data_IF_870078986650
#
_entry.id   IF_870078986650
#
_cell.length_a   1.000
_cell.length_b   1.000
_cell.length_c   1.000
_cell.angle_alpha   90.00
_cell.angle_beta   90.00
_cell.angle_gamma   90.00
#
_symmetry.space_group_name_H-M   'P 1'
#
loop_
_entity.id
_entity.type
_entity.pdbx_description
1 polymer ?
#
# COMPACT_ATOMS: atom_id res chain seq x y z
N UNK A 1 -0.67 21.13 -6.75
CA UNK A 1 -0.49 20.03 -6.11
C UNK A 1 1.30 20.51 -7.26
N UNK A 2 1.34 21.38 -8.08
CA UNK A 2 2.13 21.35 -8.58
C UNK A 2 3.02 21.87 -7.89
N UNK A 3 3.67 22.60 -7.11
CA UNK A 3 4.61 23.45 -6.05
C UNK A 3 5.08 22.75 -5.05
N UNK A 4 4.71 21.42 -4.42
CA UNK A 4 5.16 20.87 -3.19
C UNK A 4 5.60 19.80 -3.91
N UNK A 5 7.02 19.35 -3.75
CA UNK A 5 8.12 18.56 -4.25
C UNK A 5 7.45 17.27 -3.72
N UNK A 6 7.41 16.75 -2.08
CA UNK A 6 7.59 16.27 -1.14
C UNK A 6 5.75 15.33 -1.50
N UNK A 7 4.85 16.29 -1.73
CA UNK A 7 3.66 15.64 -2.16
C UNK A 7 3.67 15.30 -3.55
N UNK A 8 4.52 15.18 -4.79
CA UNK A 8 4.83 14.77 -5.78
C UNK A 8 5.47 13.40 -5.34
N UNK A 9 6.23 13.04 -4.66
CA UNK A 9 7.28 12.55 -4.50
C UNK A 9 6.10 11.00 -3.77
N UNK A 10 5.04 11.69 -2.42
CA UNK A 10 4.34 10.94 -1.91
C UNK A 10 3.06 10.04 -3.05
N UNK A 11 2.60 10.84 -4.41
CA UNK A 11 2.08 10.42 -5.30
C UNK A 11 2.82 9.70 -6.71
N UNK A 12 4.63 9.90 -6.52
CA UNK A 12 5.20 8.85 -7.91
C UNK A 12 4.66 7.71 -7.53
N UNK A 13 5.04 7.17 -8.90
CA UNK A 13 4.57 5.67 -9.31
C UNK A 13 5.92 5.24 -9.98
N UNK A 14 6.94 6.12 -9.12
CA UNK A 14 8.43 5.19 -9.03
C UNK A 14 8.85 4.38 -7.97
N UNK A 15 8.41 4.79 -6.57
CA UNK A 15 8.75 4.76 -5.50
C UNK A 15 8.27 3.18 -5.19
N UNK A 16 7.14 2.54 -5.44
CA UNK A 16 7.06 0.90 -5.04
C UNK A 16 6.90 0.34 -6.46
N UNK A 17 6.72 -0.84 -6.46
CA UNK A 17 6.44 -1.80 -7.64
C UNK A 17 5.77 -3.16 -6.78
N UNK A 18 4.38 -3.70 -7.31
CA UNK A 18 4.51 -5.26 -6.94
C UNK A 18 4.85 -6.50 -8.00
N UNK A 19 5.79 -7.07 -7.99
CA UNK A 19 6.01 -8.23 -8.67
C UNK A 19 4.68 -9.42 -7.84
N UNK A 20 4.09 -9.75 -8.81
CA UNK A 20 3.44 -10.85 -8.86
C UNK A 20 3.95 -12.33 -10.00
N UNK A 21 3.95 -13.18 -9.38
CA UNK A 21 4.87 -14.21 -10.41
C UNK A 21 5.42 -13.81 -11.54
N UNK A 22 6.26 -12.59 -11.84
CA UNK A 22 7.40 -12.19 -12.63
C UNK A 22 6.69 -11.18 -12.99
N UNK A 23 5.26 -10.68 -13.27
CA UNK A 23 4.56 -9.49 -13.34
C UNK A 23 4.88 -8.50 -12.77
N UNK A 24 5.30 -7.24 -13.22
CA UNK A 24 5.81 -6.34 -12.68
C UNK A 24 4.59 -5.30 -12.33
N UNK A 25 3.74 -4.76 -11.89
CA UNK A 25 2.63 -3.90 -11.19
C UNK A 25 3.38 -3.02 -10.98
N UNK A 26 3.69 -1.28 -11.24
CA UNK A 26 3.88 0.04 -10.53
C UNK A 26 2.97 0.56 -10.11
N UNK A 27 2.82 0.91 -8.70
CA UNK A 27 1.77 1.66 -7.80
C UNK A 27 1.76 2.49 -8.31
N UNK A 28 0.62 3.03 -8.85
CA UNK A 28 0.40 4.50 -8.80
C UNK A 28 -0.69 5.05 -7.71
N UNK A 29 -1.08 6.21 -7.53
CA UNK A 29 -2.33 6.82 -6.91
C UNK A 29 -3.25 7.58 -8.05
N UNK A 30 -4.18 6.69 -7.54
CA UNK A 30 -5.51 7.32 -8.22
C UNK A 30 -5.97 8.16 -8.31
N UNK A 31 -5.02 9.61 -7.82
CA UNK A 31 -5.02 10.62 -7.75
C UNK A 31 -4.26 11.02 -9.32
N UNK A 32 -3.40 10.57 -9.39
CA UNK A 32 -2.80 10.75 -10.82
C UNK A 32 -3.52 9.67 -12.06
N UNK A 33 -3.68 8.82 -12.06
CA UNK A 33 -3.82 7.75 -13.23
C UNK A 33 -4.89 6.89 -12.72
N UNK A 34 -5.90 6.60 -13.51
CA UNK A 34 -7.23 6.04 -13.25
C UNK A 34 -6.77 4.69 -13.94
N UNK A 35 -5.58 4.31 -13.72
CA UNK A 35 -5.46 2.44 -14.22
C UNK A 35 -5.70 2.22 -12.75
N UNK A 36 -6.98 1.19 -12.68
CA UNK A 36 -6.49 0.05 -11.46
C UNK A 36 -6.06 -1.08 -11.95
N UNK A 37 -4.97 -1.43 -12.04
CA UNK A 37 -3.97 -2.84 -12.29
C UNK A 37 -4.85 -4.10 -11.41
N UNK A 38 -4.93 -5.15 -11.89
CA UNK A 38 -5.65 -6.16 -10.86
C UNK A 38 -4.92 -7.79 -11.03
N UNK A 39 -4.35 -8.12 -9.93
CA UNK A 39 -3.44 -9.76 -10.03
C UNK A 39 -4.34 -10.48 -9.60
N UNK A 40 -4.41 -11.54 -9.89
CA UNK A 40 -5.12 -13.12 -9.86
C UNK A 40 -3.92 -13.52 -9.07
N UNK A 41 -4.11 -13.63 -7.79
CA UNK A 41 -3.36 -14.08 -6.70
C UNK A 41 -3.74 -15.80 -6.92
N UNK A 42 -2.96 -16.88 -6.41
CA UNK A 42 -3.00 -18.57 -6.11
C UNK A 42 -2.22 -18.56 -4.85
N UNK A 43 -2.51 -19.99 -4.54
CA UNK A 43 -1.61 -20.79 -2.79
C UNK A 43 0.00 -20.91 -3.97
N UNK A 44 0.21 -20.60 -4.67
CA UNK A 44 1.46 -21.07 -5.28
C UNK A 44 2.12 -19.96 -5.77
N UNK A 45 1.16 -18.35 -5.74
CA UNK A 45 1.54 -17.46 -5.93
C UNK A 45 2.90 -16.58 -5.16
N UNK A 46 3.66 -16.38 -5.69
CA UNK A 46 5.14 -15.38 -5.21
C UNK A 46 4.50 -13.65 -5.26
N UNK A 47 4.78 -12.87 -4.18
CA UNK A 47 4.48 -11.52 -4.57
C UNK A 47 5.74 -10.88 -3.79
N UNK A 48 6.13 -9.99 -4.57
CA UNK A 48 7.80 -9.02 -3.97
C UNK A 48 7.20 -7.55 -4.21
N UNK A 49 7.32 -7.08 -2.79
CA UNK A 49 7.02 -5.65 -3.33
C UNK A 49 8.84 -5.03 -3.22
N UNK A 50 9.55 -3.97 -4.62
CA UNK A 50 9.98 -3.34 -4.62
C UNK A 50 9.51 -2.11 -4.14
N UNK A 51 10.44 -1.34 -3.62
CA UNK A 51 11.12 -0.23 -3.09
C UNK A 51 12.64 0.53 -3.83
N UNK A 52 12.47 1.82 -4.40
CA UNK A 52 14.01 2.15 -3.95
C UNK A 52 14.05 2.50 -2.69
N UNK A 53 15.32 2.72 -2.16
CA UNK A 53 15.99 2.86 -1.19
C UNK A 53 15.99 3.97 -0.37
N UNK A 54 16.08 5.20 -1.06
CA UNK A 54 15.69 6.56 -0.48
C UNK A 54 13.94 6.64 -0.04
N UNK A 55 12.92 5.97 -0.20
CA UNK A 55 11.47 5.89 0.25
C UNK A 55 11.96 6.13 1.85
N UNK A 56 12.70 5.77 2.96
CA UNK A 56 12.80 6.26 3.96
C UNK A 56 13.39 7.41 4.51
N UNK A 57 14.18 7.80 3.50
CA UNK A 57 14.57 9.50 3.82
C UNK A 57 13.24 10.14 3.41
N UNK A 58 12.81 9.85 2.12
CA UNK A 58 12.03 11.16 1.82
C UNK A 58 10.95 11.53 2.48
N UNK A 59 11.28 12.90 2.90
CA UNK A 59 10.55 13.95 3.72
C UNK A 59 10.64 13.17 5.40
N UNK A 60 12.05 12.44 5.83
CA UNK A 60 11.97 12.08 6.81
C UNK A 60 13.22 12.27 7.64
N UNK A 61 13.15 12.84 8.70
CA UNK A 61 14.54 13.52 9.76
C UNK A 61 14.70 12.22 10.96
N UNK A 62 14.09 11.42 10.64
CA UNK A 62 13.82 10.20 12.01
C UNK A 62 13.73 8.98 11.14
N UNK A 63 14.79 8.48 10.31
CA UNK A 63 14.67 7.26 10.07
C UNK A 63 14.61 6.37 10.38
N UNK A 64 14.99 6.31 11.66
CA UNK A 64 15.30 5.08 12.47
C UNK A 64 13.68 4.60 12.83
N UNK A 65 13.45 5.62 13.33
CA UNK A 65 11.80 5.51 13.64
C UNK A 65 10.65 5.99 12.49
N UNK A 66 11.13 5.98 11.27
CA UNK A 66 10.63 5.55 9.71
C UNK A 66 10.19 4.02 9.68
N UNK A 67 9.22 3.62 9.18
CA UNK A 67 8.59 2.30 8.82
C UNK A 67 8.06 2.22 7.70
N UNK A 68 7.86 1.68 6.76
CA UNK A 68 6.77 0.67 5.89
C UNK A 68 5.64 0.33 6.30
N UNK A 69 4.72 0.94 5.82
CA UNK A 69 3.01 0.97 6.30
C UNK A 69 2.31 -0.15 5.39
N UNK A 70 1.72 -1.25 5.64
CA UNK A 70 1.11 -1.94 4.63
C UNK A 70 0.04 -2.03 5.12
N UNK A 71 -1.11 -1.96 4.22
CA UNK A 71 -2.51 -2.00 4.82
C UNK A 71 -3.42 -3.18 3.46
N UNK A 72 -4.20 -4.43 4.22
CA UNK A 72 -4.51 -5.04 3.55
C UNK A 72 -5.93 -4.73 3.58
N UNK A 73 -7.35 -4.50 2.73
CA UNK A 73 -8.47 -3.81 2.58
C UNK A 73 -9.39 -4.79 1.74
N UNK A 74 -10.33 -4.92 2.15
CA UNK A 74 -11.52 -5.91 1.42
C UNK A 74 -12.52 -4.93 0.68
N UNK A 75 -12.69 -5.37 -0.39
CA UNK A 75 -13.70 -4.60 -1.49
C UNK A 75 -15.15 -4.74 -0.99
N UNK A 76 -15.63 -4.90 1.00
CA UNK A 76 -16.46 -4.75 1.37
C UNK A 76 -16.90 -3.58 1.77
N UNK A 77 -18.32 -2.70 1.88
CA UNK A 77 -18.29 -1.34 2.02
C UNK A 77 -18.61 -1.49 3.41
N UNK A 78 -18.09 -1.04 4.80
CA UNK A 78 -18.66 -1.48 6.06
C UNK A 78 -18.69 0.15 6.66
N UNK A 79 -19.95 0.03 7.38
CA UNK A 79 -20.42 1.73 7.77
C UNK A 79 -19.54 1.46 9.35
N UNK A 80 -18.63 2.68 9.27
CA UNK A 80 -18.06 3.44 11.02
C UNK A 80 -18.50 4.57 11.41
N UNK A 81 -18.82 3.71 12.67
CA UNK A 81 -19.17 5.20 13.73
C UNK A 81 -20.56 5.98 12.93
N UNK A 82 -21.65 6.89 14.24
CA UNK A 82 -22.54 7.76 13.82
C UNK A 82 -22.69 8.33 12.81
N UNK A 83 -22.09 8.95 12.19
CA UNK A 83 -21.59 9.66 10.71
C UNK A 83 -21.83 8.90 9.53
N UNK A 84 -22.65 7.57 9.47
CA UNK A 84 -23.27 6.76 8.21
C UNK A 84 -21.90 6.53 7.21
N UNK A 85 -20.70 7.02 7.61
CA UNK A 85 -19.76 6.60 6.72
C UNK A 85 -19.38 5.25 5.51
N UNK A 86 -19.83 4.95 4.76
CA UNK A 86 -19.14 3.66 3.99
C UNK A 86 -17.90 3.95 3.86
N UNK A 87 -17.13 2.67 4.24
CA UNK A 87 -15.40 2.60 4.26
C UNK A 87 -15.08 0.90 3.64
N UNK A 88 -14.21 0.65 2.85
CA UNK A 88 -13.61 -0.35 2.48
C UNK A 88 -13.47 -1.09 4.04
N UNK A 89 -13.41 -2.66 4.68
CA UNK A 89 -13.24 -2.99 5.61
C UNK A 89 -11.73 -3.37 5.41
N UNK A 90 -11.25 -3.21 6.37
CA UNK A 90 -9.23 -3.12 7.05
C UNK A 90 -9.65 -4.49 7.28
N UNK A 91 -8.77 -5.62 6.74
CA UNK A 91 -8.85 -7.10 7.44
C UNK A 91 -6.99 -6.96 8.47
N UNK A 92 -6.08 -6.23 8.10
CA UNK A 92 -5.32 -6.02 8.75
C UNK A 92 -4.45 -4.76 8.53
N UNK A 93 -3.78 -4.38 9.36
CA UNK A 93 -2.38 -3.34 9.26
C UNK A 93 -1.22 -3.62 9.55
N UNK A 94 -0.07 -3.54 9.04
CA UNK A 94 1.70 -4.32 9.31
C UNK A 94 2.68 -3.26 8.92
N UNK A 95 3.50 -3.23 10.28
CA UNK A 95 4.16 -1.68 10.45
C UNK A 95 5.57 -2.70 9.72
N UNK A 96 6.49 -1.79 9.60
CA UNK A 96 7.95 -2.84 9.42
C UNK A 96 8.90 -1.92 9.40
N UNK A 97 9.72 -1.41 10.64
CA UNK A 97 11.39 -0.81 11.12
C UNK A 97 12.23 -0.54 9.31
N UNK A 98 12.68 0.45 9.14
CA UNK A 98 13.90 0.40 8.26
C UNK A 98 14.64 0.07 7.96
N UNK A 99 15.12 -0.48 9.27
CA UNK A 99 16.46 -1.14 9.79
C UNK A 99 15.48 -2.88 9.05
N UNK A 100 14.54 -3.60 10.10
CA UNK A 100 14.08 -4.07 9.93
C UNK A 100 13.89 -5.04 8.44
N UNK A 101 13.39 -3.75 7.69
CA UNK A 101 12.98 -4.24 6.30
C UNK A 101 14.38 -4.68 5.20
N UNK A 102 14.75 -3.75 5.51
CA UNK A 102 16.37 -3.71 5.07
C UNK A 102 16.93 -4.78 5.18
N UNK A 103 17.07 -5.60 6.58
CA UNK A 103 17.40 -6.85 6.76
C UNK A 103 16.79 -8.06 6.19
N UNK A 104 15.18 -7.86 6.04
CA UNK A 104 14.50 -9.16 5.43
C UNK A 104 14.23 -8.54 3.41
N UNK A 105 15.07 -7.72 2.93
CA UNK A 105 14.92 -7.44 2.01
C UNK A 105 16.48 -7.96 1.27
N UNK A 106 16.02 -8.48 -0.02
CA UNK A 106 16.73 -8.38 -1.23
C UNK A 106 17.37 -7.44 -1.68
N UNK A 107 18.32 -7.08 -1.10
CA UNK A 107 19.40 -5.73 -1.67
C UNK A 107 20.08 -5.87 -3.01
N UNK A 108 19.33 -5.27 -4.07
CA UNK A 108 20.26 -5.04 -5.36
C UNK A 108 20.36 -2.91 -5.14
N UNK A 109 21.07 -3.04 -5.67
CA UNK A 109 21.74 -1.68 -5.84
C UNK A 109 20.91 -0.68 -6.72
N UNK A 110 20.28 0.31 -5.07
CA UNK A 110 18.92 1.10 -4.78
C UNK A 110 17.56 0.83 -5.09
N UNK A 111 17.19 -0.39 -4.91
CA UNK A 111 16.13 -0.86 -5.02
C UNK A 111 16.36 -2.68 -3.94
N UNK A 112 15.13 -2.32 -2.81
CA UNK A 112 15.07 -2.97 -1.59
C UNK A 112 13.78 -4.10 -2.58
N UNK A 113 14.06 -5.16 -2.47
CA UNK A 113 13.20 -6.55 -2.57
C UNK A 113 12.40 -6.73 -1.23
N UNK A 114 10.59 -7.02 -1.01
CA UNK A 114 10.41 -7.85 0.04
C UNK A 114 9.73 -8.41 -0.09
N UNK A 115 9.43 -9.61 0.47
CA UNK A 115 8.65 -10.79 0.16
C UNK A 115 7.22 -10.66 0.68
N UNK A 116 6.48 -10.61 0.12
CA UNK A 116 5.20 -10.10 0.74
C UNK A 116 4.56 -11.70 1.19
N UNK A 117 4.74 -12.40 0.42
CA UNK A 117 4.16 -14.04 0.21
C UNK A 117 3.76 -14.50 1.99
N UNK A 118 4.73 -14.64 2.72
CA UNK A 118 4.58 -14.86 3.91
C UNK A 118 2.96 -13.91 4.54
N UNK A 119 2.91 -12.85 4.27
CA UNK A 119 1.80 -11.95 4.64
C UNK A 119 0.56 -12.41 3.99
N UNK A 120 0.87 -12.75 3.08
CA UNK A 120 -0.56 -13.04 2.29
C UNK A 120 -1.22 -14.31 2.65
N UNK A 121 -0.26 -15.22 2.78
CA UNK A 121 -0.55 -16.42 2.91
C UNK A 121 -0.76 -16.63 4.71
N UNK A 122 -0.44 -15.89 5.44
CA UNK A 122 -0.83 -15.39 6.69
C UNK A 122 -2.42 -15.00 6.98
N UNK A 123 -2.96 -14.12 6.02
CA UNK A 123 -4.44 -13.67 5.97
C UNK A 123 -5.57 -14.52 4.54
N UNK A 124 -4.49 -15.56 4.23
CA UNK A 124 -5.42 -16.12 3.20
C UNK A 124 -6.91 -16.22 3.42
N UNK A 125 -7.31 -16.96 4.55
CA UNK A 125 -8.63 -17.52 4.85
C UNK A 125 -10.01 -16.31 4.96
N UNK A 126 -9.23 -15.03 4.88
CA UNK A 126 -10.17 -13.63 4.70
C UNK A 126 -10.36 -13.20 3.61
N UNK A 127 -9.71 -13.97 2.33
CA UNK A 127 -10.34 -13.83 1.07
C UNK A 127 -11.40 -14.41 0.80
N UNK A 128 -12.67 -13.70 0.21
CA UNK A 128 -14.00 -14.08 -0.09
C UNK A 128 -13.49 -14.30 -1.45
N UNK A 129 -14.82 -15.42 -2.34
CA UNK A 129 -15.06 -15.45 -3.52
C UNK A 129 -15.96 -14.55 -4.00
N UNK A 130 -15.10 -13.98 -5.26
CA UNK A 130 -15.83 -12.99 -6.26
C UNK A 130 -15.37 -11.29 -5.41
N UNK A 131 -14.93 -11.25 -4.27
CA UNK A 131 -14.41 -10.31 -3.64
C UNK A 131 -12.91 -9.68 -3.85
N UNK A 132 -12.43 -8.58 -4.39
CA UNK A 132 -11.80 -7.68 -4.43
C UNK A 132 -11.23 -7.62 -3.41
N UNK A 133 -9.58 -7.30 -3.39
CA UNK A 133 -8.88 -6.95 -2.13
C UNK A 133 -7.62 -5.94 -2.84
N UNK A 134 -7.51 -4.81 -1.92
CA UNK A 134 -6.45 -3.90 -2.34
C UNK A 134 -5.70 -3.69 -1.02
N UNK A 135 -4.26 -4.15 -1.47
CA UNK A 135 -2.71 -3.70 -1.02
C UNK A 135 -2.15 -2.43 -0.76
N UNK A 136 -2.18 -1.55 0.36
CA UNK A 136 -1.45 -0.25 -0.02
C UNK A 136 -0.49 -0.05 0.99
N UNK A 137 0.57 0.53 0.12
CA UNK A 137 2.38 0.83 1.06
C UNK A 137 1.93 2.22 0.94
N UNK A 138 2.52 3.03 2.09
CA UNK A 138 3.17 4.12 2.36
C UNK A 138 4.35 4.02 3.62
N UNK A 139 5.04 4.94 3.37
CA UNK A 139 6.15 4.90 4.85
C UNK A 139 5.24 5.85 5.92
N UNK A 140 5.34 5.75 7.14
CA UNK A 140 4.67 6.52 8.34
C UNK A 140 5.45 8.08 7.85
N UNK A 141 6.24 8.53 7.70
CA UNK A 141 6.70 9.97 7.36
C UNK A 141 6.08 10.49 6.29
N UNK A 142 6.23 9.56 5.52
CA UNK A 142 4.66 9.93 4.16
C UNK A 142 3.41 10.07 4.54
N UNK A 143 2.58 9.06 5.24
CA UNK A 143 1.42 8.82 6.09
C UNK A 143 1.04 10.08 7.00
N UNK A 144 1.93 10.63 7.79
CA UNK A 144 1.75 11.74 8.80
C UNK A 144 1.74 12.90 8.08
N UNK A 145 3.24 13.09 6.75
CA UNK A 145 2.92 14.06 6.18
C UNK A 145 1.28 14.31 5.54
N UNK A 146 1.30 13.35 4.89
CA UNK A 146 -0.43 13.81 3.99
C UNK A 146 -1.36 13.83 4.86
N UNK A 147 -1.21 13.17 6.27
CA UNK A 147 -2.38 13.27 6.90
C UNK A 147 -2.37 15.18 8.06
N UNK A 148 -0.87 15.74 7.91
CA UNK A 148 -0.10 17.25 7.77
C UNK A 148 -1.32 18.21 7.50
N UNK A 149 -0.99 17.80 5.66
CA UNK A 149 -1.72 18.92 4.54
C UNK A 149 -2.96 18.44 4.58
N UNK A 150 -3.92 17.21 4.99
CA UNK A 150 -5.50 17.15 4.99
C UNK A 150 -5.87 17.71 5.93
N UNK A 151 -5.44 18.13 7.03
CA UNK A 151 -5.97 18.97 8.27
C UNK A 151 -5.96 20.32 8.00
N UNK A 152 -5.46 20.57 6.99
CA UNK A 152 -5.37 22.18 6.36
C UNK A 152 -6.16 22.58 5.21
N UNK A 153 -7.47 21.15 4.73
CA UNK A 153 -7.98 21.17 3.77
C UNK A 153 -9.39 21.42 4.16
N UNK A 154 -10.49 21.83 3.39
CA UNK A 154 -12.02 21.71 3.95
C UNK A 154 -12.35 20.06 3.72
N UNK A 155 -12.98 19.79 4.63
CA UNK A 155 -13.78 18.74 4.88
C UNK A 155 -14.36 18.19 4.01
N UNK A 156 -14.78 18.90 2.67
CA UNK A 156 -15.26 18.35 1.38
C UNK A 156 -14.74 17.66 0.21
N UNK A 157 -13.14 17.75 0.52
CA UNK A 157 -11.82 17.44 0.04
C UNK A 157 -11.40 16.37 0.44
N UNK A 158 -11.48 16.21 1.78
CA UNK A 158 -10.79 15.18 3.02
C UNK A 158 -11.20 14.10 2.74
N UNK A 159 -12.63 13.77 2.04
CA UNK A 159 -13.25 12.44 1.29
C UNK A 159 -12.91 11.72 0.61
N UNK A 160 -11.70 12.77 -0.25
CA UNK A 160 -11.57 11.74 -1.57
C UNK A 160 -9.72 11.40 -1.45
N UNK A 161 -9.09 11.26 -0.36
CA UNK A 161 -7.77 11.18 0.01
C UNK A 161 -7.20 10.10 0.39
N UNK A 162 -7.91 9.25 1.17
CA UNK A 162 -7.76 7.92 1.85
C UNK A 162 -7.50 7.08 0.78
N UNK A 163 -8.38 7.14 -0.77
CA UNK A 163 -8.47 6.41 -2.07
C UNK A 163 -7.07 6.89 -2.59
N UNK A 164 -6.15 8.09 -2.49
CA UNK A 164 -4.77 8.21 -3.04
C UNK A 164 -3.73 7.56 -2.45
N UNK A 165 -4.00 6.84 -1.69
CA UNK A 165 -2.55 5.94 -1.67
C UNK A 165 -2.53 4.96 -2.53
N UNK A 166 -1.23 4.68 -2.98
CA UNK A 166 -0.51 3.67 -4.09
C UNK A 166 -1.05 2.03 -3.92
N UNK A 167 -1.85 1.27 -4.09
CA UNK A 167 -2.28 0.55 -4.50
C UNK A 167 -2.52 -0.52 -5.28
N UNK A 168 -2.13 -2.11 -5.15
CA UNK A 168 -2.56 -3.12 -5.95
C UNK A 168 -4.30 -4.12 -5.87
N UNK A 169 -5.15 -4.24 -6.79
CA UNK A 169 -5.94 -4.61 -6.57
C UNK A 169 -5.72 -6.00 -6.68
N UNK A 170 -6.17 -7.13 -6.35
CA UNK A 170 -5.86 -8.59 -6.59
C UNK A 170 -7.49 -9.31 -5.93
N UNK A 171 -7.71 -10.69 -6.59
CA UNK A 171 -8.51 -11.87 -6.07
C UNK A 171 -7.84 -12.79 -5.72
N UNK A 172 -8.43 -13.85 -4.76
CA UNK A 172 -7.45 -14.83 -4.37
C UNK A 172 -8.79 -16.13 -5.22
N UNK A 173 -8.16 -16.45 -6.15
CA UNK A 173 -9.16 -17.18 -7.31
C UNK A 173 -8.85 -19.11 -6.38
N UNK A 174 -7.73 -18.91 -5.58
CA UNK A 174 -7.06 -20.10 -5.30
C UNK A 174 -6.89 -20.83 -3.64
N UNK A 175 -6.73 -19.67 -3.21
CA UNK A 175 -6.38 -18.98 -1.81
C UNK A 175 -7.10 -20.36 -0.56
N UNK A 176 -8.65 -20.91 -1.33
CA UNK A 176 -9.59 -21.03 -0.49
C UNK A 176 -9.70 -22.53 -0.20
N UNK A 177 -8.16 -23.39 -0.64
CA UNK A 177 -8.57 -24.62 -0.54
C UNK A 177 -7.95 -25.23 1.11
N UNK A 178 -8.48 -24.63 2.44
CA UNK A 178 -8.16 -26.24 2.97
C UNK A 178 -9.19 -25.78 4.04
#
# INVERSE_FOLDING_TARGET
MEKDEVLQQVYSDSLFSVNVDGVEYPLSSLALNNRNDIAILTEASRVFLSMVEDVFTTNCNDVVNNSLHIMLLRNTMVSYGDEGREKQEHIVDYSVYANSLVEMSENEPGILRFDLTPFLMAHKGRFLENVRNNLYFTTRALREYHYQKQKKMPSTIYRQLIYRFRFLSFTGREIQRR
#
